data_IF_214293925604
#
_entry.id   IF_214293925604
#
_cell.length_a   1.000
_cell.length_b   1.000
_cell.length_c   1.000
_cell.angle_alpha   90.00
_cell.angle_beta   90.00
_cell.angle_gamma   90.00
#
_symmetry.space_group_name_H-M   'P 1'
#
loop_
_entity.id
_entity.type
_entity.pdbx_description
1 polymer ?
#
# COMPACT_ATOMS: atom_id res chain seq x y z
N UNK A 1 -36.89 -69.65 -34.85
CA UNK A 1 -37.82 -69.20 -35.15
C UNK A 1 -38.00 -68.34 -33.53
N UNK A 2 -38.03 -66.88 -33.60
CA UNK A 2 -37.82 -66.22 -31.89
C UNK A 2 -39.60 -66.23 -31.02
N UNK A 3 -39.50 -66.37 -30.18
CA UNK A 3 -40.14 -65.56 -29.08
C UNK A 3 -40.11 -65.91 -27.65
N UNK A 4 -39.96 -65.37 -26.89
CA UNK A 4 -41.01 -65.11 -25.30
C UNK A 4 -39.46 -65.10 -24.26
N UNK A 5 -40.16 -63.88 -23.62
CA UNK A 5 -40.18 -63.61 -22.00
C UNK A 5 -39.28 -64.43 -21.19
N UNK A 6 -38.47 -63.16 -20.01
CA UNK A 6 -38.39 -62.80 -18.85
C UNK A 6 -37.32 -62.15 -18.21
N UNK A 7 -37.47 -60.94 -17.78
CA UNK A 7 -36.66 -60.55 -16.35
C UNK A 7 -35.15 -60.63 -16.42
N UNK A 8 -34.37 -59.52 -15.97
CA UNK A 8 -33.20 -59.35 -15.35
C UNK A 8 -32.88 -58.29 -14.70
N UNK A 9 -33.50 -58.07 -13.58
CA UNK A 9 -32.52 -56.72 -12.60
C UNK A 9 -31.61 -56.29 -13.00
N UNK A 10 -31.95 -54.38 -13.04
CA UNK A 10 -31.02 -53.40 -12.83
C UNK A 10 -30.69 -52.41 -11.10
N UNK A 11 -30.01 -52.88 -10.86
CA UNK A 11 -28.93 -52.56 -9.47
C UNK A 11 -29.32 -50.86 -9.52
N UNK A 12 -30.11 -50.44 -8.31
CA UNK A 12 -29.84 -48.98 -8.03
C UNK A 12 -28.29 -48.69 -7.27
N UNK A 13 -27.54 -47.83 -8.55
CA UNK A 13 -26.36 -47.60 -7.71
C UNK A 13 -26.77 -45.74 -7.20
N UNK A 14 -26.96 -45.77 -5.83
CA UNK A 14 -26.69 -44.55 -5.42
C UNK A 14 -25.76 -44.00 -5.18
N UNK A 15 -25.48 -42.92 -6.20
CA UNK A 15 -24.14 -42.35 -5.93
C UNK A 15 -24.36 -40.93 -5.18
N UNK A 16 -23.54 -40.93 -3.82
CA UNK A 16 -23.22 -40.32 -2.93
C UNK A 16 -22.52 -38.76 -3.67
N UNK A 17 -23.43 -37.66 -4.31
CA UNK A 17 -22.62 -36.32 -4.36
C UNK A 17 -22.12 -35.73 -3.12
N UNK A 18 -20.61 -36.31 -2.93
CA UNK A 18 -20.13 -35.42 -1.53
C UNK A 18 -19.98 -34.15 -2.27
N UNK A 19 -20.79 -33.11 -1.79
CA UNK A 19 -20.39 -31.44 -2.09
C UNK A 19 -18.93 -31.21 -1.47
N UNK A 20 -17.83 -30.94 -2.12
CA UNK A 20 -16.85 -30.57 -1.86
C UNK A 20 -17.46 -29.41 -1.58
N UNK A 21 -16.83 -28.72 -0.59
CA UNK A 21 -17.31 -27.07 -0.41
C UNK A 21 -15.67 -26.75 -1.31
N UNK A 22 -15.63 -26.04 -2.02
CA UNK A 22 -14.99 -25.13 -2.70
C UNK A 22 -14.76 -23.94 -1.42
N UNK A 23 -13.79 -23.64 -0.04
CA UNK A 23 -13.64 -22.61 0.19
C UNK A 23 -13.04 -22.03 -0.94
N UNK A 24 -13.54 -20.64 -1.20
CA UNK A 24 -12.49 -19.69 -1.77
C UNK A 24 -11.37 -19.46 -1.35
N UNK A 25 -10.46 -19.84 -1.78
CA UNK A 25 -8.69 -19.52 -1.38
C UNK A 25 -8.76 -18.22 -1.54
N UNK A 26 -9.17 -17.48 -0.57
CA UNK A 26 -8.93 -16.03 -0.57
C UNK A 26 -7.25 -15.50 -0.54
N UNK A 27 -6.89 -14.74 -1.71
CA UNK A 27 -5.51 -14.51 -2.32
C UNK A 27 -4.75 -13.56 -1.07
N UNK A 28 -4.03 -14.50 -0.24
CA UNK A 28 -3.31 -13.85 1.05
C UNK A 28 -1.73 -13.17 0.85
N UNK A 29 -1.56 -12.19 1.35
CA UNK A 29 -0.10 -12.15 0.68
C UNK A 29 0.95 -12.60 2.19
N UNK A 30 1.71 -12.81 1.95
CA UNK A 30 2.92 -13.59 2.69
C UNK A 30 3.88 -12.70 2.95
N UNK A 31 4.04 -12.28 4.16
CA UNK A 31 4.97 -11.13 4.23
C UNK A 31 6.52 -11.77 4.97
N UNK A 32 7.77 -11.43 4.34
CA UNK A 32 9.22 -12.37 4.95
C UNK A 32 9.43 -10.33 4.93
N UNK A 33 10.23 -10.62 6.56
CA UNK A 33 11.39 -9.49 6.75
C UNK A 33 12.33 -9.69 6.81
N UNK A 34 13.21 -8.83 6.05
CA UNK A 34 14.63 -9.05 6.22
C UNK A 34 15.65 -8.00 6.34
N UNK A 35 16.85 -8.06 7.83
CA UNK A 35 17.44 -6.50 7.96
C UNK A 35 18.35 -7.03 8.83
N UNK A 36 19.00 -5.95 8.94
CA UNK A 36 20.41 -6.62 10.37
C UNK A 36 21.06 -4.80 10.98
N UNK A 37 20.73 -4.84 12.34
CA UNK A 37 21.44 -4.01 12.90
C UNK A 37 20.69 -2.91 13.21
N UNK A 38 19.50 -2.88 13.65
CA UNK A 38 19.06 -1.60 14.30
C UNK A 38 18.28 -2.13 15.74
N UNK A 39 18.85 -1.08 16.62
CA UNK A 39 18.66 -1.46 17.80
C UNK A 39 16.67 -1.47 18.10
N UNK A 40 16.33 -2.77 18.32
CA UNK A 40 14.87 -3.13 18.21
C UNK A 40 14.17 -2.31 19.71
N UNK A 41 13.13 -1.97 20.12
CA UNK A 41 12.66 -1.51 20.92
C UNK A 41 11.95 -3.02 21.50
N UNK A 42 12.63 -2.83 22.85
CA UNK A 42 11.30 -4.62 23.43
C UNK A 42 10.30 -4.10 23.78
N UNK A 43 9.24 -4.77 23.66
CA UNK A 43 7.93 -4.42 23.76
C UNK A 43 7.40 -6.24 24.03
N UNK A 44 6.10 -6.19 25.17
CA UNK A 44 5.38 -7.16 25.44
C UNK A 44 3.35 -7.09 25.25
N UNK A 45 2.83 -7.02 23.99
CA UNK A 45 1.51 -7.38 23.78
C UNK A 45 0.77 -8.52 24.69
N UNK A 46 0.21 -8.17 25.87
CA UNK A 46 -0.98 -9.31 26.11
C UNK A 46 -1.61 -9.60 25.54
N UNK A 47 -2.67 -11.24 25.29
CA UNK A 47 -3.71 -11.55 24.55
C UNK A 47 -4.38 -10.53 25.50
N UNK A 48 -5.48 -10.13 24.46
CA UNK A 48 -6.46 -9.11 25.24
C UNK A 48 -7.59 -9.95 25.76
N UNK A 49 -8.22 -9.31 27.04
CA UNK A 49 -9.76 -10.22 27.80
C UNK A 49 -10.44 -10.06 26.58
N UNK A 50 -11.23 -11.23 26.97
CA UNK A 50 -12.45 -11.84 25.84
C UNK A 50 -11.92 -11.50 24.08
N UNK A 51 -11.11 -11.69 23.93
CA UNK A 51 -10.18 -11.71 22.27
C UNK A 51 -10.91 -13.18 21.99
N UNK A 52 -10.70 -14.67 22.61
CA UNK A 52 -11.11 -15.75 22.37
C UNK A 52 -12.44 -15.72 21.75
N UNK A 53 -13.51 -14.70 21.94
CA UNK A 53 -14.57 -15.08 21.44
C UNK A 53 -14.72 -13.68 20.28
N UNK A 54 -13.85 -13.29 20.15
CA UNK A 54 -13.74 -11.96 18.81
C UNK A 54 -13.03 -12.82 17.53
N UNK A 55 -14.27 -12.57 16.11
CA UNK A 55 -13.94 -12.93 15.02
C UNK A 55 -12.26 -12.69 14.27
N UNK A 56 -11.79 -11.69 15.21
CA UNK A 56 -10.19 -11.25 14.88
C UNK A 56 -8.95 -11.33 16.34
N UNK A 57 -8.28 -11.43 16.09
CA UNK A 57 -7.12 -11.62 17.23
C UNK A 57 -6.52 -10.41 16.70
N UNK A 58 -6.86 -9.31 17.35
CA UNK A 58 -6.63 -8.14 17.88
C UNK A 58 -4.97 -7.65 18.14
N UNK A 59 -4.76 -8.70 19.82
CA UNK A 59 -3.30 -8.85 20.13
C UNK A 59 -2.10 -8.83 19.09
N UNK A 60 -2.90 -10.11 18.34
CA UNK A 60 -1.80 -10.72 17.33
C UNK A 60 -1.00 -9.86 16.10
N UNK A 61 -2.30 -9.19 15.77
CA UNK A 61 -2.08 -8.56 14.54
C UNK A 61 -1.36 -6.86 15.07
N UNK A 62 -1.66 -6.79 16.42
CA UNK A 62 -0.41 -5.63 16.99
C UNK A 62 0.55 -5.96 17.15
N UNK A 63 0.76 -7.10 17.40
CA UNK A 63 2.20 -8.05 17.40
C UNK A 63 3.33 -7.99 16.30
N UNK A 64 2.41 -8.28 15.18
CA UNK A 64 2.70 -8.35 13.97
C UNK A 64 2.96 -7.44 13.07
N UNK A 65 2.12 -6.51 13.67
CA UNK A 65 2.52 -4.81 12.77
C UNK A 65 3.55 -4.45 13.48
N UNK A 66 4.02 -4.30 14.52
CA UNK A 66 4.93 -3.71 15.34
C UNK A 66 6.74 -4.16 14.99
N UNK A 67 6.72 -5.56 14.80
CA UNK A 67 7.55 -6.50 14.65
C UNK A 67 8.10 -6.17 12.89
N UNK A 68 6.45 -5.91 12.09
CA UNK A 68 6.87 -5.96 10.57
C UNK A 68 7.55 -4.55 10.36
N UNK A 69 7.56 -3.49 10.98
CA UNK A 69 7.98 -2.43 11.45
C UNK A 69 9.51 -2.20 11.08
N UNK A 70 10.78 -3.78 11.83
CA UNK A 70 11.41 -3.96 11.68
C UNK A 70 12.13 -3.00 13.17
N UNK A 71 11.47 -1.60 13.66
CA UNK A 71 11.77 -1.09 14.69
C UNK A 71 11.54 -1.52 16.57
N UNK A 72 10.55 -2.67 16.72
CA UNK A 72 10.26 -3.10 17.32
C UNK A 72 10.55 -4.89 17.71
N UNK A 73 10.90 -5.89 18.69
CA UNK A 73 10.82 -6.51 18.76
C UNK A 73 10.06 -6.99 20.07
N UNK A 74 9.35 -8.58 19.89
CA UNK A 74 8.11 -8.76 20.50
C UNK A 74 8.69 -9.73 21.60
N UNK A 75 8.26 -9.34 23.66
CA UNK A 75 8.82 -10.03 24.41
C UNK A 75 7.73 -10.92 24.24
N UNK A 76 8.04 -11.80 24.87
CA UNK A 76 6.69 -12.90 25.22
C UNK A 76 5.73 -12.66 26.65
N UNK A 77 4.55 -12.61 26.16
CA UNK A 77 3.45 -12.13 27.05
C UNK A 77 2.62 -13.59 27.75
N UNK A 78 3.24 -14.34 26.93
CA UNK A 78 2.46 -16.02 27.32
C UNK A 78 0.90 -16.25 26.94
N UNK A 79 0.33 -16.83 27.39
CA UNK A 79 -1.32 -16.88 26.64
C UNK A 79 -1.98 -16.64 28.33
N UNK A 80 -1.94 -15.83 29.15
CA UNK A 80 -2.80 -15.21 29.99
C UNK A 80 -3.58 -13.95 29.33
N UNK A 81 -4.79 -13.84 29.41
CA UNK A 81 -5.07 -12.48 28.98
C UNK A 81 -5.55 -11.76 30.25
N UNK A 82 -4.49 -10.36 29.62
CA UNK A 82 -4.61 -9.26 30.31
C UNK A 82 -5.59 -8.07 30.07
N UNK A 83 -6.38 -7.63 31.22
CA UNK A 83 -7.38 -6.88 30.29
C UNK A 83 -6.62 -4.73 31.00
N UNK A 84 -7.19 -3.99 30.41
CA UNK A 84 -6.68 -2.44 30.45
C UNK A 84 -7.30 -2.42 32.17
N UNK A 85 -7.80 -2.61 32.43
CA UNK A 85 -8.80 -2.73 34.22
C UNK A 85 -7.50 -3.52 34.87
N UNK A 86 -6.98 -4.37 34.34
CA UNK A 86 -6.14 -4.98 35.08
C UNK A 86 -5.08 -4.46 36.05
N UNK A 87 -4.97 -4.80 37.54
CA UNK A 87 -3.51 -4.06 37.98
C UNK A 87 -2.12 -4.92 37.75
N UNK A 88 -1.63 -4.10 36.73
CA UNK A 88 -0.07 -4.41 36.26
C UNK A 88 0.87 -4.51 36.82
N UNK A 89 1.34 -5.77 37.07
CA UNK A 89 3.10 -5.58 37.61
C UNK A 89 4.29 -5.09 36.69
N UNK A 90 4.25 -3.79 36.39
CA UNK A 90 5.54 -3.46 35.32
C UNK A 90 6.49 -4.37 35.94
N UNK A 91 7.10 -4.71 36.87
CA UNK A 91 8.14 -4.88 36.97
C UNK A 91 8.38 -6.25 36.84
N UNK A 92 7.65 -6.70 37.17
CA UNK A 92 7.46 -8.28 36.12
C UNK A 92 8.27 -8.35 34.97
N UNK A 93 7.56 -7.29 34.03
CA UNK A 93 7.55 -7.36 32.69
C UNK A 93 8.84 -6.66 32.14
N UNK A 94 9.62 -5.76 32.94
CA UNK A 94 10.38 -5.08 32.88
C UNK A 94 11.83 -6.25 32.95
N UNK A 95 11.82 -7.21 33.98
CA UNK A 95 12.53 -8.36 34.39
C UNK A 95 12.58 -9.23 33.19
N UNK A 96 11.03 -9.82 32.12
CA UNK A 96 11.23 -10.67 31.33
C UNK A 96 11.77 -9.71 30.13
N UNK A 97 12.09 -8.45 30.09
CA UNK A 97 13.48 -7.82 29.01
C UNK A 97 12.08 -6.97 28.13
N UNK A 98 11.26 -6.49 28.83
CA UNK A 98 10.42 -5.70 28.07
C UNK A 98 10.02 -4.65 28.31
N UNK A 99 10.58 -3.52 27.44
CA UNK A 99 10.73 -1.84 28.01
C UNK A 99 9.42 -1.10 27.76
N UNK A 100 8.39 -1.77 27.23
CA UNK A 100 6.99 -1.42 27.57
C UNK A 100 5.93 -2.75 27.51
N UNK A 101 4.98 -2.79 27.69
CA UNK A 101 3.84 -3.18 27.91
C UNK A 101 2.54 -2.81 27.17
N UNK A 102 1.61 -3.78 27.05
CA UNK A 102 0.20 -3.28 26.35
C UNK A 102 -0.30 -4.23 26.93
N UNK A 103 -1.79 -4.46 27.43
CA UNK A 103 -2.96 -4.82 28.15
C UNK A 103 -4.08 -4.56 27.11
N UNK A 104 -5.12 -5.38 27.44
CA UNK A 104 -6.46 -4.48 26.78
C UNK A 104 -7.33 -5.56 26.75
N UNK A 105 -8.59 -5.30 25.59
CA UNK A 105 -9.99 -6.10 25.98
C UNK A 105 -10.72 -5.82 24.69
N UNK A 106 -11.41 -7.22 24.29
CA UNK A 106 -12.41 -6.69 23.07
C UNK A 106 -13.77 -7.54 23.49
N UNK A 107 -14.47 -6.49 23.75
CA UNK A 107 -15.48 -6.76 23.89
C UNK A 107 -17.12 -6.53 22.79
N UNK A 108 -17.91 -7.21 22.34
CA UNK A 108 -19.08 -6.88 21.72
C UNK A 108 -20.29 -6.56 22.33
N UNK A 109 -20.28 -5.67 21.45
CA UNK A 109 -21.98 -4.27 22.10
C UNK A 109 -22.71 -5.16 21.87
N UNK A 110 -24.22 -4.81 22.12
CA UNK A 110 -25.73 -5.08 22.06
C UNK A 110 -26.00 -4.88 20.83
N UNK A 111 -25.46 -3.53 20.42
CA UNK A 111 -25.35 -2.85 18.88
C UNK A 111 -24.81 -4.59 17.80
N UNK A 112 -24.39 -5.22 17.77
CA UNK A 112 -23.37 -5.70 17.45
C UNK A 112 -22.24 -5.37 16.93
N UNK A 113 -21.78 -4.21 17.34
CA UNK A 113 -20.31 -4.05 17.44
C UNK A 113 -19.60 -4.25 17.63
N UNK A 114 -17.95 -4.29 18.16
CA UNK A 114 -17.01 -4.40 18.86
C UNK A 114 -16.22 -2.93 19.32
N UNK A 115 -15.99 -3.49 21.05
CA UNK A 115 -15.40 -2.10 21.32
C UNK A 115 -13.15 -2.59 21.75
N UNK A 116 -12.60 -2.40 20.54
CA UNK A 116 -11.63 -2.47 21.78
C UNK A 116 -10.77 -1.50 22.48
N UNK A 117 -10.41 -2.04 23.31
CA UNK A 117 -10.28 -1.08 24.94
C UNK A 117 -8.28 -1.45 24.75
N UNK A 118 -7.21 -0.38 25.18
CA UNK A 118 -6.10 -1.16 25.45
C UNK A 118 -5.35 -0.04 26.51
N UNK A 119 -4.24 -0.33 27.59
CA UNK A 119 -3.61 0.61 27.75
C UNK A 119 -2.13 0.32 27.76
N UNK A 120 -1.08 1.05 27.35
CA UNK A 120 -0.27 1.09 26.89
C UNK A 120 0.64 1.33 28.19
N UNK A 121 2.37 0.61 28.80
CA UNK A 121 2.68 1.23 29.88
C UNK A 121 4.43 0.96 29.37
N UNK A 122 4.97 1.94 30.24
CA UNK A 122 6.61 2.12 30.10
C UNK A 122 7.02 1.28 31.66
N UNK A 123 7.25 0.55 31.26
CA UNK A 123 8.08 -0.58 32.29
C UNK A 123 8.93 -0.03 32.87
N UNK A 124 9.98 0.59 32.37
CA UNK A 124 11.35 1.28 32.76
C UNK A 124 11.14 2.45 33.53
N UNK A 125 10.40 2.92 33.51
CA UNK A 125 9.62 4.04 34.52
C UNK A 125 8.34 4.15 35.26
N UNK A 126 7.80 2.97 34.97
CA UNK A 126 6.83 2.23 35.72
C UNK A 126 5.37 3.27 36.14
N UNK A 127 5.37 3.50 34.60
CA UNK A 127 4.36 4.57 34.32
C UNK A 127 3.41 3.92 32.89
N UNK A 128 1.89 4.55 33.27
CA UNK A 128 1.38 4.27 31.86
C UNK A 128 1.41 5.49 31.15
N UNK A 129 1.50 5.07 29.63
CA UNK A 129 1.46 6.03 28.54
C UNK A 129 0.25 6.47 28.01
N UNK A 130 -1.18 5.97 28.56
CA UNK A 130 -2.56 6.27 28.17
C UNK A 130 -2.89 4.87 27.58
N UNK A 131 -4.29 5.19 26.79
CA UNK A 131 -4.68 4.29 26.09
C UNK A 131 -5.88 4.82 25.66
N UNK A 132 -6.80 3.45 24.25
CA UNK A 132 -7.50 4.32 23.75
C UNK A 132 -9.11 3.37 23.69
N UNK A 133 -10.02 3.83 23.50
CA UNK A 133 -11.12 2.74 22.93
C UNK A 133 -12.18 3.49 21.60
N UNK A 134 -11.86 2.16 21.10
CA UNK A 134 -11.92 2.25 19.66
C UNK A 134 -13.48 1.02 19.38
N UNK A 135 -14.69 1.50 18.83
CA UNK A 135 -15.49 1.06 18.54
C UNK A 135 -15.87 1.06 16.96
N UNK A 136 -15.74 -0.18 15.90
CA UNK A 136 -16.08 -0.63 15.25
C UNK A 136 -17.04 -1.39 14.47
N UNK A 137 -17.70 -2.21 13.31
CA UNK A 137 -18.53 -3.01 13.19
C UNK A 137 -17.10 -4.33 13.22
N UNK A 138 -17.98 -5.72 13.11
CA UNK A 138 -16.49 -6.93 13.11
C UNK A 138 -15.91 -6.87 11.82
N UNK A 139 -16.48 -5.83 10.90
CA UNK A 139 -15.31 -5.85 9.66
C UNK A 139 -14.27 -4.66 9.86
N UNK A 140 -14.31 -3.92 10.71
CA UNK A 140 -13.27 -2.93 11.45
C UNK A 140 -12.58 -3.07 12.36
N UNK A 141 -12.14 -4.36 12.83
CA UNK A 141 -11.28 -4.95 13.85
C UNK A 141 -9.78 -4.82 13.72
N UNK A 142 -9.80 -5.46 12.51
CA UNK A 142 -8.28 -5.58 12.09
C UNK A 142 -7.84 -4.42 11.86
N UNK A 143 -8.50 -2.96 11.25
CA UNK A 143 -8.25 -1.01 11.33
C UNK A 143 -8.26 -0.96 12.41
N UNK A 144 -9.37 -1.29 14.01
CA UNK A 144 -9.10 -0.86 15.10
C UNK A 144 -7.36 -1.72 15.75
N UNK A 145 -6.90 -2.97 15.80
CA UNK A 145 -5.49 -3.24 15.84
C UNK A 145 -4.41 -2.56 15.15
N UNK A 146 -4.71 -1.75 13.92
CA UNK A 146 -3.72 -1.18 13.50
C UNK A 146 -3.66 0.18 13.67
N UNK A 147 -4.94 0.43 14.55
CA UNK A 147 -4.82 1.90 14.72
C UNK A 147 -4.24 1.66 16.48
N UNK A 148 -4.12 1.12 17.04
CA UNK A 148 -3.52 0.72 18.41
C UNK A 148 -2.12 0.20 18.11
N UNK A 149 -1.57 -0.74 16.90
CA UNK A 149 -0.44 -0.09 16.61
C UNK A 149 0.69 1.06 16.09
N UNK A 150 -0.29 1.88 15.52
CA UNK A 150 -0.19 3.63 15.05
C UNK A 150 -0.15 3.60 16.39
N UNK A 151 -0.65 4.52 17.55
CA UNK A 151 -0.46 4.71 18.85
C UNK A 151 0.86 4.36 19.21
N UNK A 152 0.85 3.16 19.51
CA UNK A 152 2.30 2.41 20.42
C UNK A 152 3.14 3.10 19.53
N UNK A 153 3.17 2.93 17.95
CA UNK A 153 4.57 3.48 17.42
C UNK A 153 4.98 4.70 17.74
N UNK A 154 3.87 5.77 17.52
CA UNK A 154 3.72 7.10 17.92
C UNK A 154 4.54 7.38 19.52
N UNK A 155 3.68 6.64 20.79
CA UNK A 155 4.14 7.07 21.90
C UNK A 155 5.78 6.95 22.20
N UNK A 156 5.78 5.95 21.75
CA UNK A 156 7.47 4.97 22.28
C UNK A 156 8.43 6.10 21.26
N UNK A 157 8.34 5.71 19.44
CA UNK A 157 9.36 6.12 18.67
C UNK A 157 8.85 7.65 18.51
N UNK A 158 7.82 8.22 18.53
CA UNK A 158 7.41 9.09 17.98
C UNK A 158 7.01 9.28 16.26
N UNK A 159 6.42 10.40 15.95
CA UNK A 159 5.95 10.02 14.87
C UNK A 159 4.96 9.29 14.74
N UNK A 160 4.31 9.14 13.40
CA UNK A 160 3.21 8.00 12.95
C UNK A 160 3.79 6.82 13.02
N UNK A 161 2.72 6.19 12.87
CA UNK A 161 2.77 4.62 12.30
C UNK A 161 1.73 4.42 11.17
N UNK A 162 2.18 3.36 9.87
CA UNK A 162 1.63 3.05 9.19
C UNK A 162 0.62 2.18 8.76
N UNK A 163 0.46 1.56 10.08
CA UNK A 163 -0.60 0.15 10.17
C UNK A 163 -1.54 0.46 9.83
N UNK A 164 -2.41 1.14 9.94
CA UNK A 164 -3.47 1.87 9.71
C UNK A 164 -4.04 2.58 8.30
N UNK A 165 -3.06 2.20 7.49
CA UNK A 165 -3.08 2.58 6.09
C UNK A 165 -3.56 1.72 4.89
N UNK A 166 -3.29 1.51 4.20
CA UNK A 166 -3.99 0.63 2.96
C UNK A 166 -2.73 1.01 1.78
N UNK A 167 -2.72 -0.68 0.60
CA UNK A 167 -2.48 -0.43 -0.72
C UNK A 167 -3.13 -0.56 -1.64
N UNK A 168 -3.32 0.22 -2.57
CA UNK A 168 -3.85 -0.36 -3.57
C UNK A 168 -2.60 -1.05 -4.71
N UNK A 169 -3.24 -2.05 -5.39
CA UNK A 169 -2.04 -2.83 -6.23
C UNK A 169 -2.79 -3.31 -7.70
N UNK A 170 -2.19 -3.89 -8.41
CA UNK A 170 -3.31 -5.20 -9.81
C UNK A 170 -2.32 -6.35 -9.66
N UNK A 171 -3.49 -7.39 -9.61
CA UNK A 171 -3.20 -8.88 -9.53
C UNK A 171 -3.36 -8.60 -11.26
N UNK A 172 -2.32 -9.46 -12.00
CA UNK A 172 -2.91 -10.36 -12.73
C UNK A 172 -2.57 -11.81 -12.68
N UNK A 173 -4.11 -12.16 -12.82
CA UNK A 173 -4.37 -13.69 -12.34
C UNK A 173 -5.23 -14.29 -13.65
N UNK A 174 -4.76 -15.38 -14.28
CA UNK A 174 -5.38 -15.89 -15.76
C UNK A 174 -5.16 -14.62 -16.55
N UNK A 175 -5.86 -14.61 -17.20
CA UNK A 175 -6.36 -13.38 -18.26
C UNK A 175 -7.30 -12.35 -17.63
N UNK A 176 -7.14 -12.08 -16.46
CA UNK A 176 -7.80 -10.55 -15.85
C UNK A 176 -6.80 -10.36 -15.10
N UNK A 177 -6.76 -8.71 -15.05
CA UNK A 177 -6.22 -7.51 -14.67
C UNK A 177 -7.17 -7.15 -13.54
N UNK A 178 -7.03 -7.50 -11.81
CA UNK A 178 -8.15 -6.83 -10.70
C UNK A 178 -7.15 -5.68 -9.91
N UNK A 179 -7.43 -4.55 -9.81
CA UNK A 179 -7.65 -3.69 -9.14
C UNK A 179 -8.21 -4.25 -7.51
N UNK A 180 -6.55 -4.34 -7.02
CA UNK A 180 -7.03 -4.80 -5.24
C UNK A 180 -6.43 -3.26 -4.37
N UNK A 181 -7.23 -3.79 -3.15
CA UNK A 181 -7.21 -2.41 -1.64
C UNK A 181 -7.02 -4.04 -0.75
N UNK A 182 -6.18 -3.92 -0.03
CA UNK A 182 -6.01 -4.27 0.97
C UNK A 182 -5.79 -3.40 2.12
N UNK A 183 -5.35 -4.01 3.32
CA UNK A 183 -4.87 -3.14 4.59
C UNK A 183 -2.83 -2.87 4.12
N UNK A 184 -2.39 -2.32 4.67
CA UNK A 184 -0.62 -1.86 4.55
C UNK A 184 -0.22 -3.08 4.84
N UNK A 185 -0.64 -4.51 5.40
CA UNK A 185 -0.10 -5.54 5.41
C UNK A 185 0.02 -6.50 4.56
N UNK A 186 -1.53 -6.58 3.74
CA UNK A 186 -1.54 -7.16 2.59
C UNK A 186 -2.99 -7.81 3.03
N UNK A 187 -3.30 -7.95 4.12
CA UNK A 187 -4.50 -8.73 4.17
C UNK A 187 -5.95 -7.64 4.39
N UNK A 188 -6.57 -8.35 4.40
CA UNK A 188 -8.29 -7.61 4.20
C UNK A 188 -8.55 -6.84 2.58
N UNK A 189 -7.94 -7.99 1.41
CA UNK A 189 -7.70 -7.62 0.11
C UNK A 189 -9.07 -7.71 -0.74
N UNK A 190 -9.40 -6.61 -0.93
CA UNK A 190 -10.89 -6.30 -1.76
C UNK A 190 -10.60 -5.80 -3.57
N UNK A 191 -11.19 -6.36 -4.54
CA UNK A 191 -11.44 -6.22 -5.55
C UNK A 191 -12.13 -4.90 -5.49
N UNK A 192 -11.62 -4.01 -6.14
CA UNK A 192 -12.12 -2.59 -6.40
C UNK A 192 -12.35 -2.95 -8.19
N UNK A 193 -12.10 -3.63 -8.58
CA UNK A 193 -12.09 -3.47 -10.25
C UNK A 193 -11.39 -4.86 -10.60
N UNK A 194 -12.62 -5.65 -11.45
CA UNK A 194 -12.11 -6.62 -12.72
C UNK A 194 -12.12 -6.24 -13.94
N UNK A 195 -11.26 -6.49 -14.79
CA UNK A 195 -11.12 -6.38 -15.93
C UNK A 195 -10.53 -7.29 -16.78
N UNK A 196 -11.07 -7.73 -17.84
CA UNK A 196 -10.36 -8.93 -18.65
C UNK A 196 -9.28 -7.68 -19.82
N UNK A 197 -8.80 -6.26 -19.69
CA UNK A 197 -7.67 -5.93 -20.20
C UNK A 197 -7.18 -5.36 -18.83
N UNK A 198 -6.02 -4.67 -19.17
CA UNK A 198 -5.01 -4.28 -18.09
C UNK A 198 -5.43 -2.60 -17.48
N UNK A 199 -4.98 -2.76 -16.44
CA UNK A 199 -5.36 -1.69 -15.40
C UNK A 199 -3.92 -1.53 -15.25
N UNK A 200 -3.49 -0.46 -15.01
CA UNK A 200 -2.24 0.28 -14.95
C UNK A 200 -2.26 1.93 -13.67
N UNK A 201 -0.78 1.90 -13.23
CA UNK A 201 -0.87 3.66 -12.48
C UNK A 201 -1.98 3.92 -11.33
N UNK A 202 -2.49 3.11 -10.54
CA UNK A 202 -3.03 3.54 -9.26
C UNK A 202 -2.35 4.50 -8.50
N UNK A 203 -3.15 5.32 -8.21
CA UNK A 203 -2.61 6.65 -7.44
C UNK A 203 -4.01 6.68 -6.58
N UNK A 204 -3.46 6.70 -5.43
CA UNK A 204 -4.81 7.35 -4.06
C UNK A 204 -4.49 8.72 -3.97
N UNK A 205 -6.08 9.42 -3.90
CA UNK A 205 -6.29 10.38 -3.41
C UNK A 205 -5.55 11.03 -2.02
N UNK A 206 -6.10 11.86 -1.75
CA UNK A 206 -5.14 12.32 -0.38
C UNK A 206 -5.88 12.27 0.89
N UNK A 207 -7.15 12.11 1.00
CA UNK A 207 -8.14 11.86 1.53
C UNK A 207 -7.95 9.94 1.90
N UNK A 208 -7.45 9.41 1.11
CA UNK A 208 -7.45 8.02 0.67
C UNK A 208 -8.84 7.25 0.74
N UNK A 209 -9.86 8.35 -0.06
CA UNK A 209 -11.27 7.66 -0.45
C UNK A 209 -11.22 7.28 -1.71
N UNK A 210 -10.45 7.78 -2.56
CA UNK A 210 -10.33 7.39 -4.27
C UNK A 210 -9.01 7.00 -4.95
N UNK A 211 -9.34 6.14 -6.06
CA UNK A 211 -8.08 5.68 -6.38
C UNK A 211 -7.93 5.92 -8.30
N UNK A 212 -7.62 6.92 -8.67
CA UNK A 212 -7.51 7.30 -10.10
C UNK A 212 -6.37 6.26 -10.27
N UNK A 213 -6.46 6.52 -11.40
CA UNK A 213 -6.04 4.57 -12.31
C UNK A 213 -6.09 5.10 -13.85
N UNK A 214 -5.45 4.08 -14.56
CA UNK A 214 -6.08 3.78 -16.16
C UNK A 214 -6.67 2.37 -16.71
N UNK A 215 -7.77 2.47 -17.22
CA UNK A 215 -8.24 1.38 -17.54
C UNK A 215 -8.56 1.04 -19.23
N UNK A 216 -7.83 0.25 -19.49
CA UNK A 216 -7.93 -0.57 -20.98
C UNK A 216 -9.22 -0.80 -21.06
N UNK A 217 -10.25 -1.33 -19.95
CA UNK A 217 -11.49 -2.12 -20.37
C UNK A 217 -12.74 -1.68 -22.16
N UNK A 218 -12.15 -0.33 -22.08
CA UNK A 218 -12.63 0.21 -23.39
C UNK A 218 -11.72 0.07 -25.17
N UNK A 219 -10.83 -1.15 -24.99
CA UNK A 219 -9.68 -1.61 -25.65
C UNK A 219 -8.69 0.30 -25.97
N UNK A 220 -8.88 1.14 -24.99
CA UNK A 220 -7.82 2.44 -25.38
C UNK A 220 -8.05 2.56 -24.14
N UNK A 221 -6.60 3.47 -23.76
CA UNK A 221 -6.71 3.99 -22.37
C UNK A 221 -7.21 4.87 -21.68
N UNK A 222 -7.88 4.79 -20.83
CA UNK A 222 -8.83 5.91 -20.34
C UNK A 222 -8.08 6.45 -18.61
N UNK A 223 -8.45 7.36 -18.20
CA UNK A 223 -8.36 7.85 -16.97
C UNK A 223 -9.32 7.83 -16.51
N UNK A 224 -9.50 6.87 -14.97
CA UNK A 224 -10.97 6.84 -13.86
C UNK A 224 -10.49 7.26 -13.18
N UNK A 225 -11.43 7.83 -11.73
CA UNK A 225 -11.05 7.68 -10.33
C UNK A 225 -12.37 6.72 -10.02
N UNK A 226 -12.22 6.07 -8.97
CA UNK A 226 -13.11 5.24 -8.34
C UNK A 226 -13.32 5.86 -6.66
N UNK A 227 -14.17 5.91 -6.47
CA UNK A 227 -14.45 6.02 -5.26
C UNK A 227 -14.85 5.17 -4.44
N UNK A 228 -14.01 4.40 -3.36
CA UNK A 228 -14.08 3.11 -2.70
C UNK A 228 -15.52 2.88 -2.18
N UNK A 229 -15.90 3.79 -1.26
CA UNK A 229 -16.95 3.69 -0.11
C UNK A 229 -18.29 3.85 -1.21
N UNK A 230 -18.31 3.98 -2.32
CA UNK A 230 -19.91 3.90 -3.18
C UNK A 230 -19.72 2.74 -4.65
N UNK A 231 -18.67 3.00 -4.96
CA UNK A 231 -18.24 2.21 -5.83
C UNK A 231 -18.59 3.08 -7.20
N UNK A 232 -18.63 4.39 -7.38
CA UNK A 232 -18.68 5.57 -8.21
C UNK A 232 -17.54 5.77 -9.26
N UNK A 233 -17.64 5.98 -10.71
CA UNK A 233 -16.74 5.74 -11.46
C UNK A 233 -16.64 6.91 -12.06
N UNK A 234 -15.66 8.28 -12.08
CA UNK A 234 -15.29 9.17 -12.90
C UNK A 234 -14.41 9.11 -14.33
N UNK A 235 -15.07 9.34 -15.22
CA UNK A 235 -14.65 9.65 -16.38
C UNK A 235 -13.26 11.03 -15.97
N UNK A 236 -11.81 10.60 -15.78
CA UNK A 236 -10.83 12.10 -15.80
C UNK A 236 -10.33 12.61 -17.16
N UNK A 237 -10.26 11.53 -17.75
CA UNK A 237 -9.79 11.81 -18.87
C UNK A 237 -9.91 11.20 -20.19
N UNK A 238 -10.23 11.28 -21.60
CA UNK A 238 -10.78 10.10 -22.54
C UNK A 238 -10.23 10.83 -23.72
N UNK A 239 -9.06 11.42 -24.07
CA UNK A 239 -8.39 12.36 -25.18
C UNK A 239 -7.84 11.23 -25.83
N UNK A 240 -7.58 11.77 -27.36
CA UNK A 240 -7.08 10.78 -28.60
C UNK A 240 -5.76 10.72 -28.47
N UNK A 241 -5.55 9.52 -28.59
CA UNK A 241 -4.15 9.05 -27.98
C UNK A 241 -3.88 7.97 -27.05
N UNK A 242 -2.60 8.55 -26.27
CA UNK A 242 -2.57 8.09 -24.62
C UNK A 242 -2.83 8.91 -23.80
N UNK A 243 -3.56 8.17 -22.87
CA UNK A 243 -3.92 8.75 -21.71
C UNK A 243 -3.23 8.00 -19.93
N UNK A 244 -2.18 8.82 -19.35
CA UNK A 244 -1.77 7.78 -18.12
C UNK A 244 -1.18 8.75 -17.07
N UNK A 245 -0.77 7.93 -16.13
CA UNK A 245 -0.07 8.56 -15.44
C UNK A 245 -0.78 9.35 -14.46
N UNK A 246 -2.16 9.27 -13.76
CA UNK A 246 -2.63 10.07 -12.94
C UNK A 246 -1.79 10.54 -11.91
N UNK A 247 -1.62 11.73 -11.49
CA UNK A 247 -1.54 12.36 -10.26
C UNK A 247 -2.15 13.22 -9.73
N UNK A 248 -2.68 12.74 -8.05
CA UNK A 248 -3.23 14.07 -7.40
C UNK A 248 -2.28 15.06 -6.98
N UNK A 249 -2.91 16.17 -6.91
CA UNK A 249 -2.48 17.20 -6.20
C UNK A 249 -2.95 17.29 -4.58
N UNK A 250 -2.15 17.47 -3.73
CA UNK A 250 -2.41 17.58 -2.41
C UNK A 250 -3.47 18.04 -1.99
N UNK A 251 -4.45 18.69 -2.28
CA UNK A 251 -5.59 19.45 -2.14
C UNK A 251 -6.93 18.37 -2.22
N UNK A 252 -6.29 17.74 -3.21
CA UNK A 252 -7.40 16.50 -3.57
C UNK A 252 -8.14 16.99 -4.75
N UNK A 253 -7.70 18.26 -5.32
CA UNK A 253 -8.91 18.57 -6.23
C UNK A 253 -9.02 18.51 -7.71
N UNK A 254 -7.59 18.19 -8.20
CA UNK A 254 -7.05 18.24 -9.51
C UNK A 254 -6.22 16.95 -9.43
N UNK A 255 -5.66 16.38 -10.78
CA UNK A 255 -4.97 15.43 -11.44
C UNK A 255 -4.02 16.16 -12.34
N UNK A 256 -2.81 15.69 -12.36
CA UNK A 256 -1.80 15.75 -13.69
C UNK A 256 -2.04 14.33 -14.11
N UNK A 257 -1.90 14.49 -15.78
CA UNK A 257 -2.29 13.37 -16.53
C UNK A 257 -1.04 13.63 -17.79
N UNK A 258 -0.42 12.63 -17.96
CA UNK A 258 -0.08 12.31 -19.35
C UNK A 258 -0.58 11.99 -20.50
N UNK A 259 -0.87 12.86 -21.06
CA UNK A 259 -1.52 12.89 -22.78
C UNK A 259 -1.09 12.98 -24.06
N UNK A 260 -1.46 12.06 -24.82
CA UNK A 260 -0.49 12.09 -26.21
C UNK A 260 -1.11 13.31 -27.44
N UNK A 261 -2.58 13.65 -27.18
CA UNK A 261 -3.29 14.40 -28.25
C UNK A 261 -2.96 15.30 -29.06
N UNK A 262 -1.74 16.14 -28.60
CA UNK A 262 -0.64 17.02 -29.49
C UNK A 262 0.56 16.33 -30.47
N UNK A 263 0.54 14.98 -30.48
CA UNK A 263 1.34 14.01 -31.13
C UNK A 263 2.70 13.68 -29.80
N UNK A 264 3.26 13.92 -29.45
CA UNK A 264 4.05 13.67 -28.35
C UNK A 264 3.74 13.70 -26.85
N UNK A 265 3.94 12.68 -26.16
CA UNK A 265 3.16 12.78 -24.72
C UNK A 265 3.52 13.52 -24.05
N UNK A 266 3.16 14.77 -22.83
CA UNK A 266 2.88 16.05 -22.55
C UNK A 266 2.03 15.58 -21.47
N UNK A 267 2.63 16.68 -19.98
CA UNK A 267 1.87 16.58 -18.99
C UNK A 267 0.47 17.46 -18.84
N UNK A 268 -0.44 17.46 -18.49
CA UNK A 268 -1.77 18.41 -18.51
C UNK A 268 -2.01 17.93 -16.85
N UNK A 269 -3.04 18.99 -16.55
CA UNK A 269 -3.56 19.36 -15.24
C UNK A 269 -5.14 19.22 -15.80
N UNK A 270 -6.04 18.55 -15.07
CA UNK A 270 -7.44 18.29 -14.90
C UNK A 270 -8.06 18.31 -13.49
N UNK A 271 -8.78 19.06 -13.59
CA UNK A 271 -10.31 18.81 -12.85
C UNK A 271 -10.76 17.33 -12.12
N UNK A 272 -11.06 16.85 -10.55
CA UNK A 272 -10.93 15.86 -10.32
C UNK A 272 -12.92 15.24 -11.09
N UNK A 273 -13.01 15.97 -11.32
CA UNK A 273 -14.91 15.92 -12.37
C UNK A 273 -14.61 15.28 -13.59
N UNK A 274 -13.30 15.75 -13.79
CA UNK A 274 -12.69 15.62 -15.85
C UNK A 274 -12.73 16.64 -16.52
N UNK A 275 -13.24 17.85 -16.01
CA UNK A 275 -13.57 19.22 -16.23
C UNK A 275 -11.42 20.18 -16.59
N UNK A 276 -11.77 21.29 -17.09
CA UNK A 276 -10.86 22.10 -16.97
C UNK A 276 -9.22 21.70 -17.16
N UNK A 277 -9.70 20.81 -18.47
CA UNK A 277 -8.32 20.05 -19.16
C UNK A 277 -7.50 21.12 -19.80
N UNK A 278 -5.84 21.45 -18.95
CA UNK A 278 -4.74 22.66 -19.53
C UNK A 278 -3.36 21.94 -19.65
N UNK A 279 -2.97 22.30 -20.29
CA UNK A 279 -1.71 21.50 -21.00
C UNK A 279 -0.40 22.51 -19.92
N UNK A 280 0.33 21.67 -19.49
CA UNK A 280 1.51 21.90 -18.47
C UNK A 280 2.95 22.24 -18.77
N UNK A 281 3.07 21.00 -19.82
CA UNK A 281 4.71 21.44 -20.70
C UNK A 281 4.11 21.70 -22.12
N UNK A 282 5.42 22.22 -22.46
CA UNK A 282 5.40 22.41 -24.07
C UNK A 282 6.44 22.15 -24.54
N UNK A 283 6.65 21.44 -25.40
CA UNK A 283 7.95 21.12 -26.87
C UNK A 283 7.68 19.70 -27.52
N UNK A 284 8.71 19.28 -28.19
CA UNK A 284 8.72 17.99 -28.90
C UNK A 284 9.57 16.95 -28.12
N UNK A 285 9.82 16.98 -26.27
CA UNK A 285 9.70 15.85 -25.66
C UNK A 285 8.86 15.05 -25.57
N UNK A 286 9.38 13.89 -24.75
CA UNK A 286 8.21 13.12 -23.73
C UNK A 286 7.78 13.84 -22.58
N UNK A 287 7.26 14.05 -22.17
CA UNK A 287 6.91 14.48 -20.81
C UNK A 287 5.61 13.31 -20.02
N UNK A 288 6.04 12.59 -19.23
CA UNK A 288 5.36 12.12 -18.63
C UNK A 288 5.70 11.39 -16.75
N UNK A 289 4.64 10.42 -16.39
CA UNK A 289 4.47 10.23 -14.92
C UNK A 289 5.11 11.52 -13.82
N UNK A 290 3.93 12.49 -14.20
CA UNK A 290 4.13 13.86 -13.07
C UNK A 290 3.84 12.89 -11.47
N UNK A 291 4.32 13.81 -10.53
CA UNK A 291 4.38 13.76 -8.85
C UNK A 291 4.33 14.80 -8.45
N UNK A 292 3.09 15.41 -7.81
CA UNK A 292 3.02 16.86 -7.26
C UNK A 292 4.05 16.79 -5.94
N UNK A 293 4.96 17.64 -5.59
CA UNK A 293 5.35 17.91 -4.07
C UNK A 293 4.26 17.96 -3.40
N UNK A 294 4.43 18.01 -1.69
CA UNK A 294 3.75 17.95 -0.97
C UNK A 294 2.88 19.26 -0.98
N UNK A 295 3.99 20.02 -1.23
CA UNK A 295 3.18 21.79 -0.67
C UNK A 295 2.74 22.08 -2.23
N UNK A 296 2.52 21.59 -2.77
CA UNK A 296 1.44 21.10 -4.15
C UNK A 296 2.46 22.61 -5.68
N UNK A 297 3.72 22.70 -4.76
CA UNK A 297 4.15 23.99 -5.33
C UNK A 297 4.68 23.68 -6.51
N UNK A 298 4.82 22.30 -6.94
CA UNK A 298 5.73 21.74 -7.74
C UNK A 298 5.18 20.68 -8.58
N UNK A 299 5.94 20.22 -9.60
CA UNK A 299 5.55 18.60 -10.35
C UNK A 299 6.98 18.32 -10.84
N UNK A 300 7.23 16.72 -10.18
CA UNK A 300 8.11 16.17 -10.47
C UNK A 300 7.63 14.81 -11.84
N UNK A 301 8.26 15.04 -12.79
CA UNK A 301 8.19 14.45 -14.33
C UNK A 301 9.24 13.69 -14.73
N UNK A 302 9.39 12.40 -15.40
CA UNK A 302 10.15 12.13 -16.37
C UNK A 302 10.22 12.86 -17.70
N UNK A 303 11.24 13.25 -18.47
CA UNK A 303 11.50 13.97 -19.46
C UNK A 303 12.57 12.94 -20.48
N UNK A 304 12.08 13.51 -21.77
CA UNK A 304 13.80 12.62 -22.60
C UNK A 304 14.38 13.93 -23.40
N UNK A 305 14.04 15.21 -22.92
CA UNK A 305 14.44 16.37 -23.07
C UNK A 305 16.02 16.68 -23.29
N UNK A 306 16.70 15.59 -22.54
CA UNK A 306 18.25 15.89 -21.98
C UNK A 306 19.07 14.58 -23.31
N UNK A 307 17.82 13.98 -24.08
CA UNK A 307 18.30 12.62 -24.52
C UNK A 307 17.89 11.14 -24.04
N UNK A 308 17.96 11.18 -22.84
CA UNK A 308 17.81 10.00 -22.38
C UNK A 308 16.40 10.18 -20.99
N UNK A 309 15.22 9.30 -20.79
CA UNK A 309 14.90 9.89 -19.76
C UNK A 309 15.17 10.10 -18.39
N UNK A 310 15.23 11.63 -17.53
CA UNK A 310 15.51 12.34 -16.64
C UNK A 310 14.47 12.64 -16.08
N UNK A 311 14.53 12.83 -14.70
CA UNK A 311 13.64 13.44 -13.42
C UNK A 311 14.11 15.06 -13.87
N UNK A 312 12.89 15.66 -14.05
CA UNK A 312 12.94 17.52 -14.02
C UNK A 312 11.67 17.63 -13.21
N UNK A 313 11.54 18.93 -12.67
CA UNK A 313 10.92 19.58 -12.18
C UNK A 313 10.48 20.80 -12.57
N UNK A 314 8.95 21.31 -12.44
CA UNK A 314 8.64 22.17 -12.96
C UNK A 314 7.55 23.23 -12.23
N UNK A 315 7.27 24.69 -11.80
CA UNK A 315 6.23 24.93 -10.97
C UNK A 315 4.84 24.07 -11.46
N UNK A 316 4.32 24.11 -10.79
CA UNK A 316 2.38 23.11 -10.67
C UNK A 316 1.47 23.93 -11.74
N UNK A 317 2.02 25.36 -12.09
CA UNK A 317 1.33 26.29 -13.12
C UNK A 317 1.75 25.78 -14.64
N UNK A 318 2.77 25.08 -14.71
CA UNK A 318 3.26 24.48 -16.09
C UNK A 318 4.14 25.00 -16.40
N UNK A 319 5.20 25.25 -17.45
CA UNK A 319 6.50 25.53 -17.87
C UNK A 319 6.29 27.04 -18.32
N UNK A 320 4.86 27.66 -18.86
CA UNK A 320 4.50 29.15 -18.68
C UNK A 320 5.09 29.32 -17.38
N UNK A 321 5.33 29.80 -16.64
CA UNK A 321 5.64 30.03 -15.14
C UNK A 321 6.90 29.88 -15.16
N UNK A 322 7.94 29.49 -16.11
CA UNK A 322 9.23 29.17 -16.01
C UNK A 322 9.61 27.95 -16.48
N UNK A 323 10.91 27.53 -16.63
CA UNK A 323 11.36 26.47 -17.67
C UNK A 323 11.65 24.89 -16.80
N UNK A 324 11.20 24.60 -16.95
CA UNK A 324 11.48 22.89 -15.99
C UNK A 324 13.00 22.95 -15.83
N UNK A 325 13.14 22.00 -14.62
CA UNK A 325 14.61 22.14 -13.79
C UNK A 325 14.88 20.54 -13.88
N UNK A 326 15.96 20.20 -14.50
CA UNK A 326 16.46 18.66 -13.95
C UNK A 326 17.32 18.41 -12.50
N UNK A 327 16.49 17.43 -12.34
CA UNK A 327 16.37 17.07 -10.85
C UNK A 327 17.59 15.99 -10.71
N UNK A 328 18.40 14.71 -11.81
CA UNK A 328 18.81 13.88 -11.70
C UNK A 328 19.92 13.87 -12.57
N UNK A 329 21.02 13.74 -11.88
CA UNK A 329 22.48 13.78 -12.27
C UNK A 329 23.34 11.97 -12.64
N UNK A 330 22.91 11.69 -11.84
CA UNK A 330 23.63 10.51 -11.50
C UNK A 330 22.34 8.93 -12.07
N UNK A 331 22.93 8.40 -12.93
CA UNK A 331 22.71 7.17 -13.43
C UNK A 331 22.31 8.04 -14.96
N UNK A 332 22.06 7.22 -15.80
CA UNK A 332 22.34 7.09 -17.45
C UNK A 332 20.44 7.47 -17.63
N UNK A 333 19.77 6.95 -17.20
CA UNK A 333 17.85 6.43 -17.38
C UNK A 333 17.55 6.47 -15.96
N UNK A 334 16.85 7.90 -15.28
CA UNK A 334 16.01 8.17 -14.63
C UNK A 334 14.11 7.76 -15.16
N UNK A 335 13.60 7.71 -13.78
CA UNK A 335 12.21 7.64 -14.49
C UNK A 335 10.95 7.39 -13.08
N UNK A 336 9.77 7.10 -12.99
CA UNK A 336 9.06 7.17 -11.94
C UNK A 336 9.08 7.69 -10.88
N UNK A 337 9.51 9.05 -11.21
CA UNK A 337 9.41 10.01 -9.65
C UNK A 337 8.49 10.47 -8.87
N UNK A 338 9.08 10.04 -7.18
CA UNK A 338 7.57 10.11 -6.04
C UNK A 338 8.56 11.13 -5.22
N UNK A 339 7.79 12.06 -5.05
CA UNK A 339 8.66 12.78 -3.70
C UNK A 339 8.09 12.04 -2.30
N UNK A 340 9.10 12.04 -1.42
CA UNK A 340 8.36 12.34 0.01
C UNK A 340 7.47 12.82 0.48
N UNK A 341 6.84 12.45 1.59
CA UNK A 341 5.58 13.12 2.25
C UNK A 341 6.19 14.66 2.88
N UNK A 342 7.36 14.61 3.44
CA UNK A 342 8.08 15.85 3.45
C UNK A 342 8.62 16.52 2.65
N UNK A 343 8.43 16.29 1.29
CA UNK A 343 9.70 17.19 -0.06
C UNK A 343 10.92 17.22 0.04
N UNK A 344 11.49 15.94 1.29
CA UNK A 344 12.56 16.51 1.05
C UNK A 344 13.51 15.30 -0.05
N UNK A 345 12.88 14.33 -0.17
CA UNK A 345 13.36 13.26 -0.92
C UNK A 345 12.56 12.67 -2.33
N UNK A 346 13.33 11.95 -3.58
CA UNK A 346 12.69 12.00 -4.44
C UNK A 346 12.99 9.85 -4.40
N UNK A 347 11.93 9.30 -4.34
CA UNK A 347 12.30 8.01 -5.26
C UNK A 347 12.11 7.84 -6.57
N UNK A 348 12.89 6.64 -7.08
CA UNK A 348 12.77 6.80 -8.70
C UNK A 348 13.53 5.43 -8.84
N UNK A 349 13.50 4.89 -9.76
CA UNK A 349 14.07 3.22 -10.74
C UNK A 349 14.71 4.40 -12.12
N UNK A 350 15.79 3.91 -11.43
CA UNK A 350 17.05 4.28 -12.25
C UNK A 350 17.71 2.63 -13.37
N UNK A 351 18.25 3.29 -14.32
CA UNK A 351 19.13 1.69 -14.98
C UNK A 351 20.32 1.42 -14.67
N UNK A 352 20.54 0.52 -13.89
CA UNK A 352 22.27 0.35 -13.55
C UNK A 352 22.39 -1.62 -13.71
N UNK A 353 23.64 -1.46 -14.94
CA UNK A 353 23.93 -2.78 -14.93
C UNK A 353 22.84 -3.84 -15.80
N UNK A 354 21.97 -2.89 -16.22
CA UNK A 354 20.80 -3.30 -17.58
C UNK A 354 19.92 -3.86 -16.98
N UNK A 355 19.91 -3.56 -14.93
CA UNK A 355 18.59 -4.01 -14.62
C UNK A 355 17.95 -2.98 -13.89
N UNK A 356 16.49 -2.40 -13.61
CA UNK A 356 16.04 -1.57 -12.97
C UNK A 356 15.67 -1.58 -11.87
N UNK A 357 16.32 -0.41 -10.87
CA UNK A 357 16.48 -0.23 -9.19
C UNK A 357 16.56 0.47 -8.73
N UNK A 358 15.65 0.25 -7.76
CA UNK A 358 14.84 1.20 -7.05
C UNK A 358 16.00 2.56 -6.14
N UNK A 359 16.24 3.48 -6.50
CA UNK A 359 17.12 4.68 -5.48
C UNK A 359 16.13 5.95 -5.19
N UNK A 360 16.82 6.42 -4.10
CA UNK A 360 16.37 7.61 -3.25
C UNK A 360 17.23 9.12 -3.60
N UNK A 361 17.12 9.94 -4.13
CA UNK A 361 17.93 11.09 -4.01
C UNK A 361 16.79 11.92 -3.26
N UNK A 362 18.72 12.31 -2.06
CA UNK A 362 18.01 13.64 -1.20
C UNK A 362 18.54 14.89 -1.66
N UNK A 363 17.39 15.70 -2.05
CA UNK A 363 17.35 16.88 -2.66
C UNK A 363 18.19 18.24 -1.78
N UNK A 364 18.37 18.31 -0.75
CA UNK A 364 18.89 19.11 -0.20
C UNK A 364 20.64 18.82 -0.61
N UNK A 365 21.21 17.62 -0.53
CA UNK A 365 22.24 17.73 -1.33
C UNK A 365 22.60 16.92 -2.32
N UNK A 366 21.77 16.41 -3.00
CA UNK A 366 21.85 15.94 -4.25
C UNK A 366 22.41 14.54 -4.32
N UNK A 367 22.53 13.95 -3.27
CA UNK A 367 22.95 12.41 -2.84
C UNK A 367 22.08 11.34 -3.30
N UNK A 368 22.07 10.51 -4.67
CA UNK A 368 21.56 9.61 -5.06
C UNK A 368 22.07 7.98 -4.09
N UNK A 369 21.40 7.56 -3.83
CA UNK A 369 21.67 6.09 -3.08
C UNK A 369 20.74 5.08 -3.79
N UNK A 370 21.48 4.14 -4.00
CA UNK A 370 20.40 2.90 -4.52
C UNK A 370 20.28 1.80 -3.78
N UNK A 371 18.83 1.33 -2.98
CA UNK A 371 18.16 0.99 -1.80
C UNK A 371 18.00 -0.78 -2.25
N UNK A 372 18.11 -1.06 -3.67
CA UNK A 372 17.57 -2.60 -3.97
C UNK A 372 18.97 -3.48 -4.44
N UNK A 373 19.14 -4.33 -4.07
CA UNK A 373 19.80 -5.46 -5.19
C UNK A 373 19.32 -6.32 -6.12
N UNK A 374 17.28 -6.47 -6.44
CA UNK A 374 16.87 -6.39 -7.18
C UNK A 374 16.59 -5.69 -8.43
N UNK A 375 16.44 -6.67 -9.45
CA UNK A 375 16.57 -5.54 -10.93
C UNK A 375 15.78 -5.28 -12.33
N UNK A 376 13.88 -6.06 -10.98
CA UNK A 376 13.26 -5.63 -11.81
C UNK A 376 12.11 -4.77 -11.66
N UNK A 377 12.77 -3.78 -10.69
CA UNK A 377 12.04 -2.55 -9.48
C UNK A 377 11.15 -1.46 -10.60
N UNK A 378 9.98 -1.55 -10.29
CA UNK A 378 9.07 -0.54 -11.15
C UNK A 378 7.33 0.39 -10.10
N UNK A 379 7.91 0.99 -10.45
CA UNK A 379 6.30 1.62 -9.35
C UNK A 379 6.41 1.82 -7.90
N UNK A 380 7.91 2.69 -7.82
CA UNK A 380 7.24 3.02 -6.31
C UNK A 380 6.78 3.97 -5.70
N UNK A 381 6.37 4.13 -4.47
CA UNK A 381 5.18 4.77 -3.46
C UNK A 381 6.22 4.56 -2.30
N UNK A 382 6.11 5.94 -1.88
CA UNK A 382 6.23 6.43 -0.18
C UNK A 382 5.04 5.63 0.40
N UNK A 383 5.28 5.22 1.82
CA UNK A 383 4.36 4.82 3.10
C UNK A 383 4.03 7.06 3.29
N UNK A 384 2.83 6.44 3.81
CA UNK A 384 2.48 8.27 4.27
C UNK A 384 3.27 8.87 5.05
N UNK A 385 4.17 7.64 6.42
CA UNK A 385 5.15 9.14 7.25
C UNK A 385 6.88 8.87 6.05
N UNK A 386 6.73 8.71 4.98
CA UNK A 386 7.86 8.23 4.50
C UNK A 386 8.98 7.87 5.01
N UNK A 387 8.98 6.80 5.69
CA UNK A 387 10.48 5.79 6.54
C UNK A 387 9.54 4.59 5.57
N UNK A 388 9.19 4.29 4.70
CA UNK A 388 9.19 3.38 4.02
C UNK A 388 9.24 3.38 2.29
N UNK A 389 8.68 2.65 1.33
CA UNK A 389 8.87 2.88 -0.07
C UNK A 389 8.53 1.41 -0.56
N UNK A 390 7.26 1.16 -0.88
CA UNK A 390 6.88 0.21 -1.64
C UNK A 390 7.00 -0.01 -3.15
N UNK A 391 7.52 -1.16 -4.18
CA UNK A 391 7.80 -1.12 -5.32
C UNK A 391 7.35 -2.85 -6.01
N UNK A 392 6.85 -2.53 -7.04
CA UNK A 392 6.94 -3.80 -7.53
C UNK A 392 8.50 -4.70 -7.93
N UNK A 393 8.91 -5.84 -7.80
CA UNK A 393 9.87 -6.43 -8.60
C UNK A 393 9.11 -7.90 -8.82
N UNK A 394 10.30 -8.36 -9.39
CA UNK A 394 10.24 -9.84 -9.84
C UNK A 394 11.14 -10.90 -8.74
N UNK A 395 10.62 -12.11 -8.15
CA UNK A 395 11.78 -12.95 -7.72
C UNK A 395 11.26 -14.24 -8.27
N UNK A 396 11.52 -14.52 -8.81
CA UNK A 396 11.85 -16.23 -9.53
C UNK A 396 10.48 -16.07 -10.59
N UNK A 397 11.08 -14.57 -11.37
CA UNK A 397 9.99 -14.74 -12.69
C UNK A 397 8.57 -14.31 -12.20
N UNK A 398 8.54 -14.15 -11.31
CA UNK A 398 7.17 -13.88 -10.68
C UNK A 398 6.68 -12.31 -10.27
N UNK A 399 5.96 -11.55 -9.99
CA UNK A 399 5.73 -10.23 -9.93
C UNK A 399 5.71 -9.88 -8.56
N UNK A 400 5.85 -9.23 -7.50
CA UNK A 400 5.88 -9.42 -6.05
C UNK A 400 5.83 -8.05 -5.29
N UNK A 401 4.96 -7.41 -4.86
CA UNK A 401 5.24 -6.22 -3.68
C UNK A 401 6.52 -6.41 -2.85
N UNK A 402 7.23 -5.17 -2.66
CA UNK A 402 8.39 -5.33 -2.03
C UNK A 402 8.17 -3.90 -1.22
N UNK A 403 8.73 -4.02 -0.11
CA UNK A 403 9.21 -2.68 1.12
C UNK A 403 10.47 -2.46 1.34
N UNK A 404 11.10 -1.41 0.91
CA UNK A 404 11.82 -1.06 2.19
C UNK A 404 12.04 0.10 2.38
N UNK A 405 12.40 0.14 3.68
CA UNK A 405 13.03 1.23 4.60
C UNK A 405 13.56 2.27 3.75
N UNK A 406 13.50 3.52 4.18
CA UNK A 406 14.46 4.79 3.56
C UNK A 406 15.84 4.72 3.68
N UNK A 407 16.60 4.05 4.71
CA UNK A 407 17.62 3.87 5.32
C UNK A 407 17.96 2.47 4.36
N UNK A 408 17.28 1.86 3.55
CA UNK A 408 17.62 0.76 2.99
C UNK A 408 18.15 -0.65 3.82
N UNK A 409 17.53 -0.58 5.52
CA UNK A 409 18.10 -1.43 6.55
C UNK A 409 16.90 -2.35 6.52
N UNK A 410 15.99 -2.15 6.38
CA UNK A 410 14.89 -3.29 6.64
C UNK A 410 13.66 -3.81 5.17
N UNK A 411 13.58 -4.69 4.91
CA UNK A 411 13.25 -4.89 3.65
C UNK A 411 12.02 -6.22 3.61
N UNK A 412 10.97 -5.75 2.91
CA UNK A 412 9.49 -6.43 3.05
C UNK A 412 9.20 -7.19 1.71
N UNK A 413 9.27 -8.79 2.19
CA UNK A 413 8.14 -9.30 0.60
C UNK A 413 6.96 -9.59 0.99
N UNK A 414 6.06 -9.05 0.03
CA UNK A 414 4.73 -9.32 0.26
C UNK A 414 4.18 -10.23 -0.96
N UNK A 415 4.29 -11.29 -0.74
CA UNK A 415 3.98 -12.21 -2.08
C UNK A 415 2.83 -12.93 -1.84
N UNK A 416 2.10 -12.72 -3.65
CA UNK A 416 0.68 -13.35 -3.32
C UNK A 416 0.76 -14.96 -3.91
N UNK A 417 -0.42 -15.89 -3.49
CA UNK A 417 -0.23 -17.09 -4.02
C UNK A 417 -1.12 -16.81 -5.48
N UNK A 418 -0.69 -17.34 -6.47
CA UNK A 418 -1.31 -17.79 -7.46
C UNK A 418 -1.44 -16.69 -8.49
N UNK A 419 -0.84 -15.13 -8.34
CA UNK A 419 -0.82 -14.51 -9.54
C UNK A 419 0.05 -13.35 -9.41
N UNK A 420 0.62 -12.89 -10.37
CA UNK A 420 2.05 -11.60 -10.78
C UNK A 420 0.81 -10.36 -10.18
N UNK A 421 1.18 -9.94 -8.66
CA UNK A 421 1.50 -8.58 -8.48
C UNK A 421 2.26 -7.28 -9.56
N UNK A 422 2.18 -6.21 -9.60
CA UNK A 422 2.50 -4.78 -10.29
C UNK A 422 1.59 -3.61 -10.04
N UNK A 423 2.23 -2.47 -10.17
CA UNK A 423 1.72 -1.56 -10.45
C UNK A 423 1.44 -0.78 -8.96
N UNK A 424 1.74 -1.36 -7.51
CA UNK A 424 1.23 -0.71 -6.48
C UNK A 424 1.05 0.74 -5.81
N UNK A 425 0.37 1.11 -5.22
CA UNK A 425 0.18 2.52 -4.88
C UNK A 425 0.03 2.45 -3.35
N UNK A 426 1.06 3.12 -2.06
CA UNK A 426 0.50 2.98 -0.86
C UNK A 426 -0.39 4.14 -0.27
N UNK A 427 -1.35 4.00 0.13
CA UNK A 427 -2.02 5.36 0.45
C UNK A 427 -1.96 6.17 1.72
N UNK A 428 -2.60 7.45 1.78
CA UNK A 428 -2.36 8.16 2.72
C UNK A 428 -2.61 7.39 4.19
N UNK A 429 -2.39 8.37 5.08
CA UNK A 429 -3.26 8.54 6.42
C UNK A 429 -4.60 8.76 5.87
N UNK A 430 -5.40 7.31 6.38
CA UNK A 430 -7.36 7.88 5.72
C UNK A 430 -7.61 8.60 6.92
N UNK A 431 -8.36 9.50 6.37
CA UNK A 431 -9.18 10.75 7.09
C UNK A 431 -10.14 10.42 7.60
#
# INVERSE_FOLDING_TARGET
MSLMTKLGLKTLVASCLIAVGTSAAQAQLNVLVTGVGSTQFPIATATFANEASSPQQVSAIIRQDLQRSGKFTNVDAGGTPVSETDSVDLGSWKAKGADAFVSGSVTKLPNGQFEVRFRLYDTVKQESLGGLSLVSPESGLRMSAHKVADYIYAKLLGGRGVFATRLSYVIKTGGRYQLQISDSDGQDARIALSSPEPIISPAWSPDGTKVAYVSFEKKKPVVYIHDLPTGKRVIVSNQKGNNSAPAWSPDGRKLAVALSQTGNTQIFQVNADGSGLRRLTTGSSIDTEPAYSPDGNLIYFTSDRGGAPQIYKMSANGESAGSAQRVTFTGSYNTSPRVSPDGKQVAYISRVGGGFKLYLLDLASGTATGLTDTTHDESPSFAANGQYILYATQVNGRGVLAAVSTDGRTRQVLSLQGGSVREPSWGPFMQ
#
